data_IF_889866578104
#
_entry.id   IF_889866578104
#
_cell.length_a   1.000
_cell.length_b   1.000
_cell.length_c   1.000
_cell.angle_alpha   90.00
_cell.angle_beta   90.00
_cell.angle_gamma   90.00
#
_symmetry.space_group_name_H-M   'P 1'
#
loop_
_entity.id
_entity.type
_entity.pdbx_description
1 polymer ?
#
# COMPACT_ATOMS: atom_id res chain seq x y z
N UNK A 1 29.92 9.98 -27.55
CA UNK A 1 29.03 8.47 -27.29
C UNK A 1 28.13 8.55 -26.29
N UNK A 2 27.23 8.81 -26.60
CA UNK A 2 25.65 9.14 -26.21
C UNK A 2 25.56 8.36 -24.74
N UNK A 3 25.21 9.30 -23.54
CA UNK A 3 24.35 8.41 -22.61
C UNK A 3 23.04 8.12 -22.80
N UNK A 4 22.80 6.79 -22.80
CA UNK A 4 21.29 5.89 -22.93
C UNK A 4 20.43 6.57 -21.65
N UNK A 5 19.79 7.66 -21.13
CA UNK A 5 19.05 8.17 -20.06
C UNK A 5 18.11 6.95 -20.29
N UNK A 6 18.07 5.71 -18.91
CA UNK A 6 17.22 5.31 -18.48
C UNK A 6 15.82 5.68 -18.76
N UNK A 7 14.40 5.18 -18.72
CA UNK A 7 13.29 5.39 -18.68
C UNK A 7 12.68 5.67 -17.27
N UNK A 8 11.92 7.12 -16.90
CA UNK A 8 11.34 6.88 -15.54
C UNK A 8 10.53 5.86 -14.93
N UNK A 9 9.35 5.57 -16.08
CA UNK A 9 8.48 4.67 -15.25
C UNK A 9 8.96 3.19 -14.97
N UNK A 10 10.11 2.71 -15.29
CA UNK A 10 10.19 1.43 -14.30
C UNK A 10 10.83 1.62 -13.07
N UNK A 11 11.13 2.98 -12.29
CA UNK A 11 11.62 3.04 -11.70
C UNK A 11 10.67 3.35 -10.71
N UNK A 12 9.32 3.98 -10.66
CA UNK A 12 8.48 4.73 -9.84
C UNK A 12 7.60 3.15 -9.14
N UNK A 13 7.03 2.18 -10.48
CA UNK A 13 6.32 0.80 -10.22
C UNK A 13 7.25 -0.05 -9.04
N UNK A 14 8.82 -0.02 -9.38
CA UNK A 14 9.82 -0.62 -8.92
C UNK A 14 9.76 -0.18 -7.19
N UNK A 15 10.25 1.55 -7.07
CA UNK A 15 10.09 1.82 -5.69
C UNK A 15 8.29 1.72 -5.07
N UNK A 16 7.51 2.14 -5.88
CA UNK A 16 5.77 1.70 -4.93
C UNK A 16 6.05 0.03 -4.38
N UNK A 17 6.59 -0.75 -5.03
CA UNK A 17 6.29 -2.39 -4.70
C UNK A 17 7.48 -2.83 -3.58
N UNK A 18 8.31 -1.89 -3.42
CA UNK A 18 9.74 -2.09 -2.17
C UNK A 18 8.55 -1.18 -0.70
N UNK A 19 8.44 -0.26 -0.86
CA UNK A 19 7.51 0.74 0.28
C UNK A 19 6.18 -0.25 0.57
N UNK A 20 5.69 -0.83 -0.55
CA UNK A 20 4.82 -1.75 0.33
C UNK A 20 5.31 -2.68 0.88
N UNK A 21 6.05 -3.47 0.39
CA UNK A 21 7.02 -4.98 1.06
C UNK A 21 7.70 -4.38 2.19
N UNK A 22 8.46 -3.12 2.42
CA UNK A 22 8.58 -2.48 4.24
C UNK A 22 7.17 -2.66 4.37
N UNK A 23 6.71 -1.99 4.45
CA UNK A 23 5.63 -1.53 5.45
C UNK A 23 4.66 -2.70 5.46
N UNK A 24 4.52 -3.92 4.76
CA UNK A 24 3.73 -5.13 5.11
C UNK A 24 4.64 -5.66 5.90
N UNK A 25 5.96 -5.60 6.04
CA UNK A 25 6.84 -6.43 6.70
C UNK A 25 6.57 -6.01 7.89
N UNK A 26 7.17 -4.81 7.90
CA UNK A 26 6.57 -4.28 9.54
C UNK A 26 5.45 -4.12 10.25
N UNK A 27 4.23 -4.24 9.46
CA UNK A 27 2.75 -4.39 10.13
C UNK A 27 3.21 -5.75 10.53
N UNK A 28 3.31 -7.16 10.02
CA UNK A 28 3.36 -8.11 10.10
C UNK A 28 4.43 -9.01 11.57
N UNK A 29 5.02 -7.23 11.90
CA UNK A 29 6.02 -7.54 12.62
C UNK A 29 6.83 -8.52 12.46
N UNK A 30 7.40 -8.62 11.48
CA UNK A 30 8.90 -8.95 10.78
C UNK A 30 10.36 -8.79 11.05
N UNK A 31 9.90 -7.30 11.63
CA UNK A 31 11.33 -6.35 11.69
C UNK A 31 12.08 -6.02 10.56
N UNK A 32 12.18 -5.71 9.15
CA UNK A 32 11.91 -6.04 8.33
C UNK A 32 13.69 -4.73 8.29
N UNK A 33 14.44 -5.22 7.73
CA UNK A 33 15.90 -4.55 7.36
C UNK A 33 16.07 -4.59 5.76
N UNK A 34 17.10 -4.16 5.10
CA UNK A 34 17.70 -4.42 3.70
C UNK A 34 18.42 -5.68 3.49
N UNK A 35 18.56 -6.08 4.65
CA UNK A 35 19.15 -8.01 4.32
C UNK A 35 18.14 -8.78 4.35
N UNK A 36 17.41 -8.85 5.49
CA UNK A 36 16.31 -9.61 5.33
C UNK A 36 15.24 -9.76 4.18
N UNK A 37 14.88 -8.29 3.80
CA UNK A 37 14.30 -7.94 2.49
C UNK A 37 14.92 -8.43 1.58
N UNK A 38 16.04 -8.28 1.17
CA UNK A 38 16.81 -8.82 -0.29
C UNK A 38 16.80 -10.00 0.14
N UNK A 39 16.66 -11.09 1.41
CA UNK A 39 16.82 -12.34 1.21
C UNK A 39 15.05 -12.90 0.54
N UNK A 40 14.00 -12.37 1.32
CA UNK A 40 12.76 -12.55 1.24
C UNK A 40 12.39 -12.53 -0.31
N UNK A 41 12.74 -10.70 -1.02
CA UNK A 41 12.33 -11.17 -2.04
C UNK A 41 12.73 -10.97 -3.16
N UNK A 42 14.48 -11.76 -2.90
CA UNK A 42 15.74 -12.42 -4.05
C UNK A 42 16.02 -10.98 -4.98
N UNK A 43 16.55 -10.43 -3.92
CA UNK A 43 16.82 -8.54 -4.73
C UNK A 43 17.83 -8.27 -4.23
N UNK A 44 18.27 -7.11 -4.57
CA UNK A 44 19.91 -6.62 -4.07
C UNK A 44 20.29 -5.39 -4.47
N UNK A 45 19.22 -4.06 -3.18
CA UNK A 45 19.10 -2.80 -2.89
C UNK A 45 20.37 -2.89 -1.82
N UNK A 46 20.70 -1.71 -2.17
CA UNK A 46 21.44 -1.26 -1.04
C UNK A 46 20.94 -0.43 0.07
N UNK A 47 21.91 -0.40 1.63
CA UNK A 47 21.32 -0.10 3.02
C UNK A 47 20.78 1.12 2.75
N UNK A 48 21.71 2.05 1.60
CA UNK A 48 21.17 3.52 1.54
C UNK A 48 19.55 3.17 0.87
N UNK A 49 20.08 2.63 -0.22
CA UNK A 49 18.19 2.55 -0.92
C UNK A 49 16.90 2.36 0.09
N UNK A 50 17.76 1.32 0.61
CA UNK A 50 16.35 1.01 1.82
C UNK A 50 16.19 2.39 2.92
N UNK A 51 17.36 2.41 3.50
CA UNK A 51 17.14 4.20 4.56
C UNK A 51 16.09 4.96 3.34
N UNK A 52 16.39 5.10 2.03
CA UNK A 52 15.47 6.42 1.42
C UNK A 52 14.40 5.63 1.58
N UNK A 53 13.91 4.42 1.91
CA UNK A 53 12.11 3.81 1.49
C UNK A 53 11.56 4.30 3.02
N UNK A 54 12.66 3.47 3.98
CA UNK A 54 12.01 4.18 5.68
C UNK A 54 11.93 5.76 5.77
N UNK A 55 12.77 6.54 4.88
CA UNK A 55 12.81 7.82 5.12
C UNK A 55 11.53 8.54 4.31
N UNK A 56 11.05 7.76 3.10
CA UNK A 56 9.69 7.74 2.31
C UNK A 56 8.45 7.70 3.23
N UNK A 57 8.65 6.51 3.82
CA UNK A 57 7.55 5.99 4.77
C UNK A 57 7.39 6.87 6.10
N UNK A 58 8.02 7.49 6.38
CA UNK A 58 8.32 8.73 7.67
C UNK A 58 7.79 9.92 7.36
N UNK A 59 8.18 10.41 6.19
CA UNK A 59 8.55 12.02 5.88
C UNK A 59 7.26 12.09 4.78
N UNK A 60 6.68 11.25 4.17
CA UNK A 60 5.65 11.34 3.03
C UNK A 60 4.32 10.81 3.18
N UNK A 61 4.52 9.89 4.43
CA UNK A 61 3.57 8.94 5.05
C UNK A 61 3.13 8.93 6.28
N UNK A 62 4.15 10.17 7.10
CA UNK A 62 3.97 10.46 8.57
C UNK A 62 4.41 8.44 9.24
N UNK A 63 4.70 7.54 8.77
CA UNK A 63 4.56 6.49 9.09
C UNK A 63 5.57 6.50 10.67
N UNK A 64 5.02 6.13 11.92
CA UNK A 64 5.22 5.76 13.09
C UNK A 64 6.61 4.54 13.14
N UNK A 65 8.00 4.59 12.54
CA UNK A 65 8.25 4.09 12.34
C UNK A 65 9.54 4.15 13.17
N UNK A 66 10.65 3.11 13.84
CA UNK A 66 11.53 3.04 14.96
C UNK A 66 12.45 1.98 14.62
N UNK A 67 13.69 1.46 14.90
CA UNK A 67 14.34 0.60 14.82
C UNK A 67 14.55 0.07 16.46
N UNK A 68 14.44 -1.57 16.21
CA UNK A 68 14.83 -2.63 17.38
C UNK A 68 16.07 -2.75 17.18
N UNK A 69 17.04 -2.39 17.88
CA UNK A 69 18.42 -3.11 17.41
C UNK A 69 18.75 -4.00 17.80
N UNK A 70 17.69 -5.16 18.77
CA UNK A 70 17.84 -6.95 19.50
C UNK A 70 17.59 -7.31 18.41
N UNK A 71 16.03 -6.93 17.82
CA UNK A 71 15.46 -7.42 16.83
C UNK A 71 16.37 -6.99 15.46
N UNK A 72 17.27 -6.39 15.16
CA UNK A 72 18.12 -5.57 13.92
C UNK A 72 16.94 -5.13 12.90
N UNK A 73 15.59 -4.55 13.22
CA UNK A 73 15.03 -4.09 12.36
C UNK A 73 13.66 -3.09 13.00
N UNK A 74 13.47 -2.99 11.39
CA UNK A 74 12.41 -1.58 11.52
C UNK A 74 10.82 -1.77 12.19
N UNK A 75 10.45 -1.22 13.14
CA UNK A 75 8.83 -1.39 13.25
C UNK A 75 7.91 -0.62 13.53
N UNK A 76 6.54 -0.73 13.51
CA UNK A 76 5.90 0.53 13.96
C UNK A 76 5.81 0.51 15.40
N UNK A 77 5.75 1.91 15.67
CA UNK A 77 5.30 2.41 17.19
C UNK A 77 3.66 2.55 17.79
N UNK A 78 2.89 2.57 16.27
CA UNK A 78 1.46 2.49 16.67
C UNK A 78 1.24 1.30 15.84
N UNK A 79 0.42 0.02 16.04
CA UNK A 79 0.32 -0.61 15.31
C UNK A 79 -0.98 -0.42 14.36
N UNK A 80 -1.77 0.52 14.31
CA UNK A 80 -3.02 1.33 13.69
C UNK A 80 -2.57 1.87 12.74
N UNK A 81 -1.39 1.79 12.15
CA UNK A 81 -0.97 2.73 11.08
C UNK A 81 -0.98 1.55 10.05
N UNK A 82 -1.42 2.21 8.55
CA UNK A 82 -1.31 1.40 7.59
C UNK A 82 -1.02 2.40 6.27
N UNK A 83 -0.12 2.01 5.43
CA UNK A 83 0.03 2.80 4.31
C UNK A 83 -1.21 3.26 3.23
N UNK A 84 -2.18 1.45 3.31
CA UNK A 84 -3.29 1.27 2.58
C UNK A 84 -4.00 2.60 2.90
N UNK A 85 -4.10 3.30 3.67
CA UNK A 85 -5.71 4.03 4.14
C UNK A 85 -5.98 4.87 2.72
N UNK A 86 -7.32 4.75 2.51
CA UNK A 86 -8.06 5.61 1.90
C UNK A 86 -9.06 6.42 2.49
N UNK A 87 -8.27 7.98 2.45
CA UNK A 87 -9.12 9.25 3.01
C UNK A 87 -9.86 9.84 2.45
N UNK A 88 -11.37 9.41 2.31
CA UNK A 88 -12.47 9.82 2.16
C UNK A 88 -12.84 11.02 2.37
N UNK A 89 -13.54 12.06 2.15
CA UNK A 89 -14.04 13.34 1.95
C UNK A 89 -15.53 12.98 2.57
N UNK A 90 -16.32 13.26 3.09
CA UNK A 90 -17.89 13.13 3.70
C UNK A 90 -18.71 12.54 2.20
N UNK A 91 -18.29 13.46 1.90
CA UNK A 91 -19.35 13.98 0.01
C UNK A 91 -18.59 12.53 -0.94
N UNK A 92 -17.30 11.73 -0.99
CA UNK A 92 -17.32 10.72 -1.15
C UNK A 92 -17.69 9.47 -0.64
N UNK A 93 -17.58 9.65 0.66
CA UNK A 93 -18.29 8.41 1.47
C UNK A 93 -19.98 8.51 0.81
N UNK A 94 -20.63 9.34 0.94
CA UNK A 94 -21.55 9.73 0.32
C UNK A 94 -22.28 9.34 -1.00
N UNK A 95 -21.11 9.40 -1.58
CA UNK A 95 -21.64 8.89 -3.05
C UNK A 95 -21.22 7.54 -3.15
N UNK A 96 -19.89 7.18 -2.78
CA UNK A 96 -19.84 5.69 -2.36
C UNK A 96 -21.48 4.93 -1.97
N UNK A 97 -21.74 5.40 -0.98
CA UNK A 97 -23.12 4.50 -0.49
C UNK A 97 -24.46 4.74 -1.65
N UNK A 98 -24.35 5.36 -2.79
CA UNK A 98 -25.25 5.24 -3.75
C UNK A 98 -24.92 4.08 -4.84
N UNK A 99 -23.79 3.64 -4.62
CA UNK A 99 -23.85 2.37 -5.29
C UNK A 99 -24.66 1.40 -5.05
N UNK A 100 -24.96 1.25 -3.47
CA UNK A 100 -24.73 0.08 -2.91
C UNK A 100 -26.52 -0.29 -3.35
N UNK A 101 -27.64 1.36 -3.35
CA UNK A 101 -28.31 0.64 -4.07
C UNK A 101 -28.82 0.58 -5.61
N UNK A 102 -27.99 1.28 -6.16
CA UNK A 102 -27.75 0.79 -7.67
C UNK A 102 -28.01 -0.46 -7.94
N UNK A 103 -26.97 -1.22 -7.17
CA UNK A 103 -26.45 -3.03 -7.55
C UNK A 103 -28.38 -3.94 -7.24
N UNK A 104 -29.04 -3.53 -6.53
CA UNK A 104 -30.37 -4.01 -6.34
C UNK A 104 -31.68 -3.24 -7.11
N UNK A 105 -31.21 -2.38 -7.96
CA UNK A 105 -31.82 -1.98 -9.46
C UNK A 105 -31.55 -2.58 -10.39
N UNK A 106 -30.30 -3.87 -10.67
CA UNK A 106 -29.88 -4.51 -11.37
C UNK A 106 -29.87 -5.94 -10.80
N UNK A 107 -30.96 -6.13 -10.08
CA UNK A 107 -31.25 -7.86 -9.23
C UNK A 107 -32.44 -8.24 -10.81
N UNK A 108 -32.06 -9.60 -11.27
CA UNK A 108 -33.26 -10.51 -11.67
C UNK A 108 -32.68 -9.95 -13.09
N UNK A 109 -31.62 -8.75 -13.93
CA UNK A 109 -31.75 -8.56 -14.91
C UNK A 109 -30.33 -9.13 -14.93
N UNK A 110 -30.15 -9.65 -16.46
CA UNK A 110 -29.19 -10.16 -17.40
C UNK A 110 -27.83 -9.93 -16.98
N UNK A 111 -27.76 -8.48 -16.48
CA UNK A 111 -26.44 -8.13 -15.92
C UNK A 111 -26.08 -8.27 -14.68
N UNK A 112 -26.84 -8.77 -13.74
CA UNK A 112 -26.68 -9.05 -12.37
C UNK A 112 -25.26 -9.68 -12.13
N UNK A 113 -24.94 -10.49 -12.92
CA UNK A 113 -23.72 -10.99 -11.98
C UNK A 113 -22.54 -10.12 -12.88
N UNK A 114 -22.31 -9.62 -13.74
CA UNK A 114 -21.34 -8.66 -14.35
C UNK A 114 -21.54 -7.79 -13.31
N UNK A 115 -22.53 -7.03 -12.51
CA UNK A 115 -22.21 -5.80 -11.35
C UNK A 115 -21.72 -6.77 -10.51
N UNK A 116 -22.48 -7.17 -9.90
CA UNK A 116 -22.41 -8.12 -8.61
C UNK A 116 -20.51 -8.52 -8.91
N UNK A 117 -19.62 -9.13 -9.99
CA UNK A 117 -18.58 -9.47 -10.12
C UNK A 117 -17.86 -8.54 -9.90
N UNK A 118 -17.98 -7.23 -10.46
CA UNK A 118 -17.32 -5.59 -10.49
C UNK A 118 -17.25 -5.28 -9.40
N UNK A 119 -18.43 -5.29 -8.46
CA UNK A 119 -17.65 -4.85 -6.91
C UNK A 119 -17.36 -5.53 -5.83
N UNK A 120 -17.73 -6.99 -6.49
CA UNK A 120 -16.65 -7.88 -5.42
C UNK A 120 -15.09 -7.38 -5.81
N UNK A 121 -14.89 -7.00 -7.41
CA UNK A 121 -13.41 -6.55 -7.31
C UNK A 121 -13.23 -4.81 -6.84
N UNK A 122 -14.45 -4.35 -6.73
CA UNK A 122 -13.87 -2.99 -6.09
C UNK A 122 -13.88 -2.96 -4.59
N UNK A 123 -14.54 -3.74 -3.96
CA UNK A 123 -14.61 -4.13 -3.04
C UNK A 123 -12.85 -4.47 -2.06
N UNK A 124 -12.78 -5.65 -2.81
CA UNK A 124 -11.38 -6.21 -2.69
C UNK A 124 -10.44 -5.51 -3.26
N UNK A 125 -10.37 -4.27 -3.84
CA UNK A 125 -9.17 -3.13 -3.83
C UNK A 125 -9.28 -2.04 -2.97
N UNK A 126 -10.63 -1.68 -1.80
CA UNK A 126 -10.64 -1.13 -1.26
C UNK A 126 -9.81 -1.58 0.27
N UNK A 127 -8.97 -0.71 0.69
CA UNK A 127 -8.11 -1.27 2.15
C UNK A 127 -8.87 -1.28 3.27
N UNK A 128 -8.44 -2.20 4.25
CA UNK A 128 -8.81 -2.62 5.31
C UNK A 128 -9.59 -1.47 6.16
N UNK A 129 -9.24 0.03 6.09
CA UNK A 129 -9.31 0.96 6.92
C UNK A 129 -9.60 2.04 5.82
N UNK A 130 -10.95 3.24 5.85
CA UNK A 130 -11.03 3.52 5.87
C UNK A 130 -11.71 5.15 6.44
N UNK A 131 -10.43 6.20 6.21
CA UNK A 131 -10.87 7.31 6.90
C UNK A 131 -11.94 8.45 6.55
N UNK A 132 -12.48 8.66 7.20
CA UNK A 132 -13.22 10.17 7.25
C UNK A 132 -12.89 11.91 7.30
N UNK A 133 -12.66 12.05 6.50
CA UNK A 133 -11.99 14.16 7.01
C UNK A 133 -13.55 14.73 7.27
#
# INVERSE_FOLDING_TARGET
>A
MSKKKSTPERNATHMLRYLFQIEQSIRNGEYPNANKLNEKLRTNFSRSTFGRYIDILREEYDAPIEFDFRKNGYYYTDSTFSLNQVMLKEGELLTLSTILPLLEQYKNTPMEKSYRDLMQKLIKMLPDTITVD
#
